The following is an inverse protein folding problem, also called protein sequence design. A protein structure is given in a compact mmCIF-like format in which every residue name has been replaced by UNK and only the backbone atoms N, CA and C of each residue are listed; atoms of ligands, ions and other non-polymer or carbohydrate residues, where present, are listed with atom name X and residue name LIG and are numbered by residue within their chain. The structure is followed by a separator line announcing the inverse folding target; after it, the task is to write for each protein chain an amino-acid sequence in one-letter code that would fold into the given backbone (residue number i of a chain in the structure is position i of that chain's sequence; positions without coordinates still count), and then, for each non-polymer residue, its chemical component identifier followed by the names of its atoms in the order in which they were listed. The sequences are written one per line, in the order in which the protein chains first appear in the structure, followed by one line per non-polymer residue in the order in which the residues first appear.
data_IF_564332275075
#
_entry.id   IF_564332275075
#
_cell.length_a   1.000
_cell.length_b   1.000
_cell.length_c   1.000
_cell.angle_alpha   90.00
_cell.angle_beta   90.00
_cell.angle_gamma   90.00
#
_symmetry.space_group_name_H-M   'P 1'
#
loop_
_entity.id
_entity.type
_entity.pdbx_description
1 polymer ?
#
# COMPACT_ATOMS: atom_id res chain seq x y z
N UNK A 1 -2.98 3.40 -32.63
CA UNK A 1 -4.06 2.61 -32.49
C UNK A 1 -2.73 1.22 -31.46
N UNK A 2 -1.73 0.45 -31.79
CA UNK A 2 -1.03 -0.35 -31.72
C UNK A 2 -0.50 -0.13 -30.15
N UNK A 3 -0.33 1.08 -29.29
CA UNK A 3 0.79 0.81 -27.92
C UNK A 3 -0.34 1.09 -26.61
N UNK A 4 -1.71 1.63 -27.18
CA UNK A 4 -2.94 1.43 -25.87
C UNK A 4 -3.64 -0.19 -25.68
N UNK A 5 -3.56 -0.65 -26.92
CA UNK A 5 -3.39 -2.26 -26.98
C UNK A 5 -2.70 -3.20 -26.48
N UNK A 6 -1.64 -2.80 -26.97
CA UNK A 6 -0.48 -3.44 -25.88
C UNK A 6 -0.16 -3.53 -23.88
N UNK A 7 -0.72 -2.33 -24.13
CA UNK A 7 -0.56 -1.69 -22.54
C UNK A 7 -1.55 -2.23 -21.98
N UNK A 8 -3.52 -2.35 -22.84
CA UNK A 8 -4.04 -3.01 -22.03
C UNK A 8 -4.22 -4.73 -21.84
N UNK A 9 -2.91 -5.35 -22.65
CA UNK A 9 -3.35 -6.60 -22.86
C UNK A 9 -1.94 -6.96 -21.73
N UNK A 10 -0.99 -6.40 -21.73
CA UNK A 10 -0.22 -6.43 -20.76
C UNK A 10 -0.88 -6.03 -19.38
N UNK A 11 -1.73 -5.10 -19.02
CA UNK A 11 -2.35 -4.86 -17.76
C UNK A 11 -3.12 -6.35 -17.76
N UNK A 12 -4.01 -6.53 -18.37
CA UNK A 12 -4.68 -7.80 -18.26
C UNK A 12 -4.23 -9.40 -18.01
N UNK A 13 -2.72 -9.64 -18.11
CA UNK A 13 -2.34 -10.45 -17.82
C UNK A 13 -1.51 -10.10 -16.76
N UNK A 14 -1.49 -9.70 -16.34
CA UNK A 14 -0.92 -9.02 -15.21
C UNK A 14 -1.29 -8.98 -13.91
N UNK A 15 -3.03 -8.42 -14.29
CA UNK A 15 -4.02 -8.93 -13.46
C UNK A 15 -4.49 -10.31 -13.07
N UNK A 16 -4.11 -10.86 -14.21
CA UNK A 16 -4.17 -12.86 -13.37
C UNK A 16 -3.57 -13.56 -12.87
N UNK A 17 -2.16 -12.79 -13.14
CA UNK A 17 -0.85 -13.68 -12.54
C UNK A 17 -0.74 -12.94 -11.12
N UNK A 18 -1.51 -11.57 -10.24
CA UNK A 18 -1.96 -11.04 -9.64
C UNK A 18 -2.77 -11.67 -8.95
N UNK A 19 -4.11 -12.07 -9.65
CA UNK A 19 -5.23 -12.80 -8.46
C UNK A 19 -4.18 -14.29 -8.47
N UNK A 20 -4.09 -15.20 -9.43
CA UNK A 20 -3.67 -16.33 -8.82
C UNK A 20 -2.79 -16.38 -7.93
N UNK A 21 -1.52 -15.44 -7.85
CA UNK A 21 -0.83 -14.98 -6.18
C UNK A 21 -1.72 -14.99 -5.37
N UNK A 22 -2.30 -13.98 -5.26
CA UNK A 22 -3.70 -13.85 -4.23
C UNK A 22 -3.89 -15.75 -3.65
N UNK A 23 -4.82 -15.85 -4.71
CA UNK A 23 -5.21 -17.43 -4.12
C UNK A 23 -4.37 -18.17 -3.78
N UNK A 24 -2.92 -18.63 -3.82
CA UNK A 24 -2.05 -19.41 -3.34
C UNK A 24 -1.18 -18.86 -2.80
N UNK A 25 -1.12 -17.31 -1.81
CA UNK A 25 -0.92 -17.44 -0.99
C UNK A 25 -1.77 -16.99 0.02
N UNK A 26 -3.15 -16.43 0.07
CA UNK A 26 -4.16 -16.77 0.99
C UNK A 26 -4.49 -18.63 1.40
N UNK A 27 -4.18 -19.61 0.46
CA UNK A 27 -4.18 -21.14 0.37
C UNK A 27 -3.13 -21.82 1.71
N UNK A 28 -2.17 -20.72 1.02
CA UNK A 28 -0.96 -21.30 2.32
C UNK A 28 -0.91 -20.07 3.82
N UNK A 29 -1.43 -19.61 3.29
CA UNK A 29 -1.25 -18.58 5.14
C UNK A 29 -1.61 -18.93 6.25
N UNK A 30 -2.22 -20.17 6.02
CA UNK A 30 -3.35 -20.92 7.14
C UNK A 30 -1.70 -21.98 7.82
N UNK A 31 -0.95 -22.44 6.90
CA UNK A 31 0.37 -22.69 7.56
C UNK A 31 1.36 -22.29 8.05
N UNK A 32 1.68 -20.71 7.48
CA UNK A 32 2.43 -19.77 7.88
C UNK A 32 2.45 -19.69 9.52
N UNK A 33 3.36 -20.19 10.10
CA UNK A 33 4.38 -19.39 11.17
C UNK A 33 2.88 -20.07 12.56
N UNK A 34 2.12 -21.32 12.41
CA UNK A 34 0.72 -21.64 12.72
C UNK A 34 -0.15 -21.02 13.06
N UNK A 35 -0.66 -20.14 11.98
CA UNK A 35 -1.76 -19.03 11.79
C UNK A 35 -0.87 -17.56 12.39
N UNK A 36 -0.06 -17.81 12.55
CA UNK A 36 0.23 -16.04 12.58
C UNK A 36 -0.20 -15.14 12.00
N UNK A 37 -0.77 -15.30 10.74
CA UNK A 37 -1.37 -14.26 9.76
C UNK A 37 -2.76 -14.51 9.79
N UNK A 38 -3.39 -14.97 10.71
CA UNK A 38 -5.50 -15.13 10.71
C UNK A 38 -5.49 -14.13 11.52
N UNK A 39 -6.69 -13.79 11.38
CA UNK A 39 -7.15 -12.54 12.14
C UNK A 39 -8.05 -13.30 13.17
N UNK A 40 -7.50 -13.69 14.80
CA UNK A 40 -9.07 -14.48 15.45
C UNK A 40 -9.40 -13.45 16.24
N UNK A 41 -8.68 -12.01 16.41
CA UNK A 41 -9.58 -11.08 17.20
C UNK A 41 -11.34 -10.88 16.75
N UNK A 42 -11.59 -11.28 16.68
CA UNK A 42 -13.58 -11.34 16.58
C UNK A 42 -14.31 -10.31 17.85
N UNK A 43 -13.16 -9.47 18.71
CA UNK A 43 -13.84 -8.77 19.90
C UNK A 43 -13.32 -7.04 19.35
N UNK A 44 -12.88 -6.77 18.52
CA UNK A 44 -12.52 -5.84 18.03
C UNK A 44 -14.16 -5.10 17.33
N UNK A 45 -14.32 -3.62 17.71
CA UNK A 45 -15.37 -3.27 16.98
C UNK A 45 -15.34 -3.40 15.36
N UNK A 46 -14.19 -3.62 14.49
CA UNK A 46 -14.16 -3.34 13.24
C UNK A 46 -14.44 -4.59 12.72
N UNK A 47 -14.30 -5.71 13.53
CA UNK A 47 -14.29 -7.55 13.13
C UNK A 47 -15.81 -7.70 13.07
N UNK A 48 -16.12 -7.82 11.75
CA UNK A 48 -17.30 -7.88 11.31
C UNK A 48 -17.21 -10.00 10.40
N UNK A 49 -16.40 -10.44 10.98
CA UNK A 49 -16.09 -11.84 10.50
C UNK A 49 -16.33 -13.02 11.84
N UNK A 50 -16.73 -14.28 11.61
CA UNK A 50 -17.04 -15.10 12.96
C UNK A 50 -16.39 -16.45 12.70
N UNK A 51 -15.62 -16.48 11.74
CA UNK A 51 -14.24 -17.69 11.22
C UNK A 51 -12.61 -16.61 11.16
N UNK A 52 -11.72 -17.21 11.43
CA UNK A 52 -10.83 -16.73 11.23
C UNK A 52 -10.53 -16.22 9.66
N UNK A 53 -9.93 -15.15 9.24
CA UNK A 53 -9.57 -14.37 8.47
C UNK A 53 -8.02 -14.41 8.03
N UNK A 54 -7.45 -14.72 6.79
CA UNK A 54 -6.24 -14.53 6.43
C UNK A 54 -5.54 -12.91 5.87
N UNK A 55 -4.77 -12.58 6.82
CA UNK A 55 -4.14 -11.08 6.90
C UNK A 55 -2.57 -11.38 5.89
N UNK A 56 -3.03 -11.81 4.89
CA UNK A 56 -2.20 -12.02 3.33
C UNK A 56 -2.40 -11.48 2.45
N UNK A 57 -3.01 -10.45 2.46
CA UNK A 57 -3.04 -9.56 1.57
C UNK A 57 -2.23 -8.80 0.70
N UNK A 58 -1.38 -8.03 2.47
CA UNK A 58 -0.18 -7.71 1.74
C UNK A 58 0.84 -7.75 1.10
N UNK A 59 1.10 -9.21 1.81
CA UNK A 59 2.36 -10.24 1.36
C UNK A 59 1.71 -10.29 -0.36
N UNK A 60 0.52 -10.75 -0.87
CA UNK A 60 0.06 -10.94 -2.18
C UNK A 60 0.73 -9.80 -3.17
N UNK A 61 0.04 -8.70 -2.47
CA UNK A 61 0.30 -7.50 -3.45
C UNK A 61 2.04 -7.06 -3.22
N UNK A 62 2.58 -7.54 -2.98
CA UNK A 62 4.10 -7.07 -2.82
C UNK A 62 4.92 -7.89 -3.32
N UNK A 63 4.49 -9.24 -3.19
CA UNK A 63 4.96 -10.25 -4.45
C UNK A 63 4.89 -9.65 -5.74
N UNK A 64 3.54 -9.32 -6.25
CA UNK A 64 2.91 -9.27 -7.48
C UNK A 64 3.40 -8.13 -8.27
N UNK A 65 3.72 -7.04 -6.90
CA UNK A 65 4.44 -5.70 -7.33
C UNK A 65 6.18 -6.14 -7.72
N UNK A 66 7.09 -7.18 -6.69
CA UNK A 66 8.32 -7.55 -7.50
C UNK A 66 8.06 -8.15 -8.50
N UNK A 67 7.02 -8.89 -9.30
CA UNK A 67 7.35 -9.60 -9.99
C UNK A 67 6.58 -9.00 -11.18
N UNK A 68 6.00 -7.69 -10.77
CA UNK A 68 5.83 -6.21 -12.21
C UNK A 68 7.05 -5.82 -12.51
N UNK A 69 7.70 -5.36 -11.22
CA UNK A 69 9.26 -4.59 -11.44
C UNK A 69 10.30 -5.16 -12.26
N UNK A 70 10.52 -6.81 -11.82
CA UNK A 70 10.76 -7.47 -12.89
C UNK A 70 10.71 -7.50 -13.82
N UNK A 71 9.65 -7.99 -14.22
CA UNK A 71 9.40 -7.87 -15.70
C UNK A 71 9.32 -6.59 -16.43
N UNK A 72 9.20 -5.73 -15.57
CA UNK A 72 9.16 -4.06 -16.16
C UNK A 72 10.96 -3.31 -16.50
N UNK A 73 11.35 -4.09 -15.66
CA UNK A 73 12.89 -3.66 -15.75
C UNK A 73 13.30 -4.74 -17.23
N UNK A 74 12.95 -6.46 -17.68
CA UNK A 74 12.85 -6.72 -18.39
C UNK A 74 12.97 -5.97 -19.67
N UNK A 75 11.72 -5.42 -19.68
CA UNK A 75 10.90 -4.61 -21.16
C UNK A 75 11.69 -3.46 -21.33
N UNK A 76 11.87 -2.51 -20.22
CA UNK A 76 12.29 -1.46 -20.35
C UNK A 76 13.66 -0.50 -20.37
N UNK A 77 13.99 -2.47 -19.48
CA UNK A 77 16.24 -1.70 -19.07
C UNK A 77 15.61 -0.49 -17.86
N UNK A 78 14.67 -0.15 -17.47
CA UNK A 78 14.81 0.87 -16.15
C UNK A 78 14.01 0.49 -15.09
N UNK A 79 15.09 0.67 -14.00
CA UNK A 79 14.51 0.49 -12.47
C UNK A 79 13.63 1.55 -11.95
N UNK A 80 12.77 1.53 -10.86
CA UNK A 80 11.75 2.71 -10.88
C UNK A 80 12.13 2.37 -9.35
N UNK A 81 13.26 2.83 -8.25
CA UNK A 81 13.71 3.02 -7.27
C UNK A 81 12.47 3.58 -6.33
N UNK A 82 11.84 4.62 -6.92
CA UNK A 82 10.89 5.46 -5.72
C UNK A 82 9.76 4.59 -5.45
N UNK A 83 9.25 4.02 -6.68
CA UNK A 83 8.31 2.87 -5.89
C UNK A 83 8.73 1.68 -5.25
N UNK A 84 9.38 1.16 -5.76
CA UNK A 84 10.62 -0.25 -4.90
C UNK A 84 10.40 0.72 -3.10
N UNK A 85 11.30 1.36 -3.39
CA UNK A 85 11.39 2.53 -1.86
C UNK A 85 9.96 2.46 -1.02
N UNK A 86 9.28 3.46 -1.53
CA UNK A 86 7.58 3.39 -0.84
C UNK A 86 6.75 2.21 -0.10
N UNK A 87 6.95 0.97 -1.32
CA UNK A 87 6.09 0.47 -1.50
C UNK A 87 6.68 -0.87 -0.65
N UNK A 88 7.93 -0.81 -0.45
CA UNK A 88 8.53 -1.83 0.53
C UNK A 88 8.46 -1.44 2.05
N UNK A 89 8.95 0.05 2.07
CA UNK A 89 8.75 0.53 3.51
C UNK A 89 6.81 0.54 4.01
N UNK A 90 6.36 1.37 3.21
CA UNK A 90 4.64 0.91 3.55
C UNK A 90 4.31 -0.58 3.71
N UNK A 91 4.49 -1.66 3.22
CA UNK A 91 4.68 -2.67 3.67
C UNK A 91 5.34 -3.53 4.91
N UNK A 92 6.26 -2.64 5.66
CA UNK A 92 7.23 -3.12 6.22
C UNK A 92 6.41 -3.07 7.35
N UNK A 93 5.59 -1.99 7.49
CA UNK A 93 5.41 -1.39 8.45
C UNK A 93 4.23 -1.75 8.77
N UNK A 94 3.04 -2.18 7.70
CA UNK A 94 1.96 -2.72 7.67
C UNK A 94 1.98 -4.49 7.90
N UNK A 95 3.07 -5.01 8.08
CA UNK A 95 3.57 -6.84 7.73
C UNK A 95 3.87 -7.17 9.36
N UNK A 96 4.71 -5.46 9.71
CA UNK A 96 4.97 -6.04 11.32
C UNK A 96 3.43 -5.76 11.73
N UNK A 97 2.61 -5.26 11.81
CA UNK A 97 1.48 -5.13 12.76
C UNK A 97 0.85 -6.20 12.63
N UNK A 98 0.47 -7.48 11.04
CA UNK A 98 0.32 -8.45 10.71
C UNK A 98 0.61 -9.31 11.36
N UNK A 99 1.94 -9.56 11.54
CA UNK A 99 2.75 -10.56 12.57
C UNK A 99 2.27 -10.75 14.10
N UNK A 100 1.37 -9.97 14.52
CA UNK A 100 0.95 -9.57 15.86
C UNK A 100 2.31 -9.50 16.71
N UNK A 101 3.15 -8.68 16.37
CA UNK A 101 4.09 -7.62 17.23
C UNK A 101 3.27 -6.69 17.43
N UNK A 102 2.82 -6.86 18.49
CA UNK A 102 2.07 -5.87 19.45
C UNK A 102 2.66 -4.42 19.47
N UNK A 103 2.61 -4.08 18.29
CA UNK A 103 3.20 -2.31 18.01
C UNK A 103 2.07 -1.70 18.70
N UNK A 104 2.11 -0.46 19.47
CA UNK A 104 1.00 0.51 20.17
C UNK A 104 0.86 1.30 18.80
N UNK A 105 -0.25 1.59 18.37
CA UNK A 105 -0.93 2.17 16.96
C UNK A 105 0.24 3.58 16.83
N UNK A 106 0.25 4.16 18.27
CA UNK A 106 1.02 5.45 18.21
C UNK A 106 2.61 5.35 17.55
N UNK A 107 2.93 4.06 17.86
CA UNK A 107 4.44 4.40 18.09
C UNK A 107 4.44 3.74 16.25
N UNK A 108 3.14 3.33 15.71
CA UNK A 108 2.69 2.79 14.37
C UNK A 108 3.31 4.00 13.36
N UNK A 109 2.21 5.46 14.04
CA UNK A 109 1.98 6.17 13.11
C UNK A 109 3.20 7.07 12.96
N UNK A 110 3.98 7.08 14.31
CA UNK A 110 5.09 7.57 14.31
C UNK A 110 6.49 7.33 13.21
N UNK A 111 6.40 6.05 13.09
CA UNK A 111 7.35 5.00 12.23
C UNK A 111 6.69 5.79 10.79
N UNK A 112 5.54 5.18 10.77
CA UNK A 112 4.96 6.01 9.02
C UNK A 112 5.19 7.47 8.98
N UNK A 113 5.19 8.10 9.84
CA UNK A 113 5.46 9.63 9.50
C UNK A 113 6.84 9.70 9.34
N UNK A 114 8.08 9.08 10.07
CA UNK A 114 9.39 9.26 9.61
C UNK A 114 9.56 8.32 8.42
N UNK A 115 9.42 7.44 7.89
CA UNK A 115 9.38 7.19 6.74
C UNK A 115 9.02 7.80 5.48
N UNK A 116 8.00 8.82 5.90
CA UNK A 116 7.05 9.25 4.38
C UNK A 116 8.22 10.46 4.81
N UNK A 117 8.45 11.02 5.60
CA UNK A 117 9.20 12.29 5.88
C UNK A 117 10.91 12.11 4.89
N UNK A 118 11.14 11.13 5.27
CA UNK A 118 12.45 10.83 4.31
C UNK A 118 12.38 11.07 2.96
N UNK A 119 10.86 9.68 2.63
CA UNK A 119 10.72 9.64 0.88
C UNK A 119 10.16 10.97 0.77
N UNK A 120 9.35 11.80 0.92
CA UNK A 120 8.80 13.24 0.59
C UNK A 120 10.09 13.86 -0.05
N UNK A 121 11.04 13.86 1.05
CA UNK A 121 12.15 15.46 0.80
C UNK A 121 13.95 14.23 0.07
N UNK A 122 13.63 13.01 -0.04
CA UNK A 122 14.03 12.33 -1.13
C UNK A 122 13.86 12.18 -2.53
N UNK A 123 12.34 12.26 -2.55
CA UNK A 123 11.43 12.23 -3.80
C UNK A 123 11.34 13.83 -4.10
N UNK A 124 11.66 13.85 -5.70
CA UNK A 124 10.86 15.31 -6.04
C UNK A 124 9.68 15.00 -6.51
N UNK A 125 8.92 14.91 -5.38
CA UNK A 125 7.09 14.39 -5.01
C UNK A 125 7.01 16.35 -5.04
N UNK A 126 6.62 17.05 -6.12
CA UNK A 126 5.98 17.99 -5.70
C UNK A 126 4.17 17.70 -6.38
N UNK A 127 3.76 18.88 -5.35
CA UNK A 127 2.57 19.18 -6.04
C UNK A 127 2.58 20.35 -6.71
N UNK A 128 1.98 20.34 -7.98
CA UNK A 128 2.73 21.52 -8.61
C UNK A 128 1.09 22.30 -8.62
N UNK A 129 0.11 21.97 -8.77
CA UNK A 129 -1.07 23.15 -8.69
C UNK A 129 -2.43 22.30 -7.79
N UNK A 130 -2.39 23.40 -6.68
CA UNK A 130 -3.83 23.17 -6.02
C UNK A 130 -5.16 24.02 -6.71
N UNK A 131 -5.99 24.15 -7.28
CA UNK A 131 -6.95 24.91 -7.56
C UNK A 131 -7.49 25.74 -6.20
N UNK A 132 -6.92 26.06 -5.10
CA UNK A 132 -7.35 27.14 -4.58
C UNK A 132 -5.71 27.95 -4.43
N UNK A 133 -6.30 28.99 -4.36
CA UNK A 133 -5.21 30.91 -4.66
C UNK A 133 -4.54 30.30 -3.30
N UNK A 134 -5.01 30.60 -2.37
CA UNK A 134 -4.48 30.54 -1.34
C UNK A 134 -3.19 29.16 -1.03
N UNK A 135 -3.72 28.28 -1.15
CA UNK A 135 -2.93 26.76 -1.39
C UNK A 135 -2.07 26.42 -2.16
N UNK A 136 -2.10 27.01 -3.06
CA UNK A 136 -1.08 27.28 -4.33
C UNK A 136 -0.09 28.38 -3.79
N UNK A 137 -0.25 29.31 -3.21
CA UNK A 137 0.70 30.82 -2.91
C UNK A 137 0.93 29.52 -1.30
N UNK A 138 0.79 28.63 -0.39
CA UNK A 138 1.38 27.97 0.45
C UNK A 138 2.51 27.44 -0.21
N UNK A 139 1.92 26.46 -1.10
CA UNK A 139 2.56 25.37 -1.55
C UNK A 139 4.41 25.85 -1.55
N UNK A 140 4.42 26.77 -3.03
CA UNK A 140 5.38 27.52 -2.87
C UNK A 140 6.41 27.72 -2.23
N UNK A 141 6.45 27.50 -0.59
CA UNK A 141 6.99 27.09 0.80
C UNK A 141 7.50 25.68 0.61
N UNK A 142 8.66 25.26 0.41
CA UNK A 142 9.09 24.02 0.78
C UNK A 142 8.61 22.96 2.09
N UNK A 143 8.64 23.61 2.93
CA UNK A 143 8.58 22.97 4.70
C UNK A 143 7.01 22.75 4.41
N UNK A 144 6.50 23.93 4.19
CA UNK A 144 4.68 23.97 4.21
C UNK A 144 4.30 22.75 3.24
N UNK A 145 5.09 22.11 1.70
CA UNK A 145 4.41 21.93 0.54
C UNK A 145 4.90 20.22 1.23
N UNK A 146 6.14 20.01 1.98
CA UNK A 146 6.64 18.50 2.24
C UNK A 146 5.77 18.08 3.44
N UNK A 147 5.08 19.11 4.92
CA UNK A 147 4.23 19.09 5.91
C UNK A 147 3.13 18.39 4.93
N UNK A 148 2.67 19.15 4.10
CA UNK A 148 1.02 18.78 3.40
C UNK A 148 0.76 17.32 2.82
N UNK A 149 2.34 17.58 2.01
CA UNK A 149 2.00 15.85 1.50
C UNK A 149 2.04 15.01 2.43
N UNK A 150 2.69 15.06 3.25
CA UNK A 150 2.80 13.96 4.18
C UNK A 150 1.36 13.74 5.03
N UNK A 151 0.92 14.57 5.17
CA UNK A 151 -0.38 14.53 5.90
C UNK A 151 -1.59 14.01 5.12
N UNK A 152 -1.82 14.42 3.64
CA UNK A 152 -2.10 13.77 2.90
C UNK A 152 -1.99 12.31 3.05
N UNK A 153 -0.82 11.58 2.28
CA UNK A 153 -0.24 10.51 2.75
C UNK A 153 -0.77 9.45 4.09
N UNK A 154 -0.58 10.24 5.29
CA UNK A 154 -1.20 9.85 6.96
C UNK A 154 -2.72 9.12 6.39
N UNK A 155 -3.40 10.62 5.84
CA UNK A 155 -4.36 10.51 5.96
C UNK A 155 -5.21 9.12 4.72
N UNK A 156 -4.52 9.18 4.01
CA UNK A 156 -5.06 7.96 2.90
C UNK A 156 -4.93 6.72 3.50
N UNK A 157 -3.16 7.26 4.34
CA UNK A 157 -3.33 5.14 4.81
C UNK A 157 -3.96 4.56 6.02
N UNK A 158 -4.38 5.80 6.31
CA UNK A 158 -4.86 5.69 7.90
C UNK A 158 -6.43 5.43 7.45
N UNK A 159 -7.13 6.28 6.30
CA UNK A 159 -8.62 6.24 6.00
C UNK A 159 -8.42 4.90 5.74
N UNK A 160 -7.36 4.52 4.61
CA UNK A 160 -7.77 2.94 4.00
C UNK A 160 -7.74 1.84 4.77
N UNK A 161 -6.95 2.12 5.99
CA UNK A 161 -6.98 0.90 6.64
C UNK A 161 -8.21 0.76 7.57
N UNK A 162 -8.67 1.88 7.86
CA UNK A 162 -10.39 2.12 8.84
C UNK A 162 -11.67 1.71 7.96
N UNK A 163 -11.26 1.65 6.72
CA UNK A 163 -12.33 1.33 5.85
C UNK A 163 -11.99 0.15 5.27
N UNK A 164 -10.97 -0.22 5.26
CA UNK A 164 -10.67 -1.62 5.22
C UNK A 164 -11.57 -2.38 6.63
N UNK A 165 -11.61 -2.50 7.53
CA UNK A 165 -12.63 -3.07 8.86
C UNK A 165 -13.89 -3.71 7.72
N UNK A 166 -14.54 -2.64 7.40
CA UNK A 166 -16.08 -3.05 6.68
C UNK A 166 -15.88 -4.29 5.17
N UNK A 167 -14.89 -5.30 5.52
CA UNK A 167 -14.93 -6.22 4.47
C UNK A 167 -15.16 -6.15 3.32
N UNK A 168 -14.12 -5.26 2.38
CA UNK A 168 -13.82 -5.18 1.20
C UNK A 168 -14.27 -3.86 0.49
N UNK A 169 -15.30 -3.01 1.91
CA UNK A 169 -15.59 -2.20 0.92
C UNK A 169 -14.22 -0.85 0.68
N UNK A 170 -13.25 -0.95 0.95
CA UNK A 170 -12.14 -0.50 0.31
C UNK A 170 -12.16 -0.56 -1.05
N UNK A 171 -12.52 -1.48 -1.48
CA UNK A 171 -11.71 -2.54 -2.48
C UNK A 171 -13.17 -1.80 -3.82
N UNK A 172 -14.56 -1.62 -3.10
CA UNK A 172 -15.57 -1.67 -3.75
C UNK A 172 -15.48 0.41 -3.98
N UNK A 173 -14.91 1.00 -3.28
CA UNK A 173 -14.32 2.15 -3.93
C UNK A 173 -13.32 2.90 -4.36
N UNK A 174 -12.28 1.78 -4.92
CA UNK A 174 -11.15 1.38 -6.03
C UNK A 174 -11.05 1.10 -6.91
N UNK A 175 -13.06 0.61 -7.32
CA UNK A 175 -13.06 0.30 -8.95
C UNK A 175 -13.94 1.43 -9.75
#
# INVERSE_FOLDING_TARGET
MGTESIEASFLSIFALISFFIFLIISKFSHKFRNGALLDEDFLKPQAFHEIPVTRSGGIAVIISFSIFLVIYYLLYEKILYDYIFISYSVFLVGFLDDLRININPFKRLIIMMLLLFIFINFLPIKILNIDIPLLTSLMSNHIFSSIFVLLCFLFVINGANLIDGFNGLLTINLI
#
